data_IF_739147502857
#
_entry.id   IF_739147502857
#
_cell.length_a   1.000
_cell.length_b   1.000
_cell.length_c   1.000
_cell.angle_alpha   90.00
_cell.angle_beta   90.00
_cell.angle_gamma   90.00
#
_symmetry.space_group_name_H-M   'P 1'
#
loop_
_entity.id
_entity.type
_entity.pdbx_description
1 polymer ?
#
# COMPACT_ATOMS: atom_id res chain seq x y z
N UNK A 1 15.16 -12.46 20.19
CA UNK A 1 13.92 -12.50 20.79
C UNK A 1 14.06 -10.89 20.18
N UNK A 2 14.47 -10.26 19.11
CA UNK A 2 14.35 -9.06 18.43
C UNK A 2 14.45 -9.20 16.86
N UNK A 3 13.68 -9.79 16.07
CA UNK A 3 13.43 -10.54 14.72
C UNK A 3 12.14 -9.34 14.64
N UNK A 4 11.24 -9.07 15.38
CA UNK A 4 9.87 -8.12 15.28
C UNK A 4 10.23 -6.48 14.96
N UNK A 5 11.17 -6.10 16.00
CA UNK A 5 11.48 -4.39 16.20
C UNK A 5 12.02 -4.00 14.78
N UNK A 6 12.43 -4.46 13.75
CA UNK A 6 12.96 -3.83 12.95
C UNK A 6 12.09 -3.74 11.52
N UNK A 7 10.88 -4.41 11.16
CA UNK A 7 10.17 -4.06 10.35
C UNK A 7 9.34 -2.94 11.06
N UNK A 8 9.13 -2.57 11.90
CA UNK A 8 8.20 -1.32 12.51
C UNK A 8 8.50 -0.46 12.01
N UNK A 9 9.77 0.00 12.06
CA UNK A 9 10.75 1.57 11.83
C UNK A 9 10.39 1.88 10.94
N UNK A 10 10.33 1.46 9.47
CA UNK A 10 9.77 1.32 8.12
C UNK A 10 8.50 2.59 7.95
N UNK A 11 7.82 2.00 9.21
CA UNK A 11 6.26 3.05 9.68
C UNK A 11 6.31 4.00 10.80
N UNK A 12 7.31 3.81 11.41
CA UNK A 12 7.19 4.86 12.83
C UNK A 12 8.02 5.91 12.78
N UNK A 13 8.82 5.80 11.49
CA UNK A 13 9.33 7.05 11.34
C UNK A 13 9.08 8.51 10.74
N UNK A 14 7.32 7.94 10.18
CA UNK A 14 6.09 8.20 9.52
C UNK A 14 5.04 8.92 11.63
N UNK A 15 5.40 8.74 12.40
CA UNK A 15 4.23 8.66 12.97
C UNK A 15 5.26 9.41 14.30
N UNK A 16 5.39 10.95 13.67
CA UNK A 16 5.68 11.74 15.29
C UNK A 16 4.21 13.05 15.12
N UNK A 17 3.78 12.64 15.88
CA UNK A 17 2.79 14.34 16.71
C UNK A 17 2.02 14.73 15.63
N UNK A 18 0.42 14.41 15.56
CA UNK A 18 -0.33 15.25 16.13
C UNK A 18 -1.88 14.67 16.27
N UNK A 19 -2.30 14.95 17.24
CA UNK A 19 -3.98 14.73 18.51
C UNK A 19 -4.88 15.35 17.01
N UNK A 20 -5.77 14.66 16.92
CA UNK A 20 -6.90 14.75 15.82
C UNK A 20 -7.37 15.81 15.78
N UNK A 21 -7.91 17.01 15.15
CA UNK A 21 -8.22 18.39 15.31
C UNK A 21 -9.68 17.72 15.21
N UNK A 22 -10.19 18.66 16.28
CA UNK A 22 -11.91 18.87 16.22
C UNK A 22 -12.47 19.32 14.86
N UNK A 23 -14.24 18.72 14.59
CA UNK A 23 -14.43 19.22 13.24
C UNK A 23 -15.19 20.52 13.62
N UNK A 24 -13.93 21.67 12.44
CA UNK A 24 -14.22 22.73 11.86
C UNK A 24 -14.69 22.75 10.90
N UNK A 25 -16.69 22.41 11.55
CA UNK A 25 -17.70 22.76 10.12
C UNK A 25 -17.88 24.47 10.08
N UNK A 26 -16.69 24.60 8.53
CA UNK A 26 -16.34 25.50 7.63
C UNK A 26 -17.44 25.38 7.15
N UNK A 27 -18.88 26.13 6.86
CA UNK A 27 -19.64 26.46 5.60
C UNK A 27 -19.18 27.92 5.02
N UNK A 28 -19.12 27.87 3.96
CA UNK A 28 -18.96 29.86 3.06
C UNK A 28 -19.13 29.61 1.53
N UNK A 29 -19.83 30.53 1.03
CA UNK A 29 -19.65 31.27 0.20
C UNK A 29 -19.71 30.70 -1.81
N UNK A 30 -20.39 31.29 -1.82
CA UNK A 30 -20.88 30.77 -3.38
C UNK A 30 -20.03 32.04 -4.29
N UNK A 31 -19.89 31.78 -5.63
CA UNK A 31 -19.90 32.85 -6.71
C UNK A 31 -18.57 31.64 -7.77
N UNK A 32 -19.03 31.90 -8.90
CA UNK A 32 -18.30 31.90 -9.82
C UNK A 32 -17.76 30.18 -10.39
N UNK A 33 -18.90 29.23 -11.60
CA UNK A 33 -18.60 29.02 -12.65
C UNK A 33 -16.96 27.72 -13.23
N UNK A 34 -16.27 27.17 -12.14
CA UNK A 34 -15.79 26.00 -11.90
C UNK A 34 -16.81 24.79 -11.37
N UNK A 35 -16.93 23.87 -11.64
CA UNK A 35 -17.46 22.91 -11.81
C UNK A 35 -16.66 22.61 -10.49
N UNK A 36 -17.24 22.48 -9.44
CA UNK A 36 -16.68 21.72 -8.16
C UNK A 36 -16.78 20.65 -8.41
N UNK A 37 -16.76 19.33 -8.99
CA UNK A 37 -16.56 18.35 -9.01
C UNK A 37 -15.73 17.49 -8.93
N UNK A 38 -15.91 16.44 -8.29
CA UNK A 38 -14.59 15.13 -7.64
C UNK A 38 -13.27 15.82 -8.45
N UNK A 39 -12.69 15.19 -8.83
CA UNK A 39 -11.79 16.32 -10.20
C UNK A 39 -11.02 17.55 -9.28
N UNK A 40 -11.77 18.53 -9.30
CA UNK A 40 -11.32 19.70 -8.69
C UNK A 40 -11.05 19.21 -6.86
N UNK A 41 -12.28 18.77 -6.12
CA UNK A 41 -11.64 18.74 -5.08
C UNK A 41 -10.01 17.55 -5.17
N UNK A 42 -10.16 16.92 -5.60
CA UNK A 42 -8.97 16.08 -5.55
C UNK A 42 -7.61 16.51 -5.95
N UNK A 43 -7.83 17.41 -7.18
CA UNK A 43 -6.34 18.50 -7.05
C UNK A 43 -5.67 19.69 -5.61
N UNK A 44 -7.33 19.65 -5.08
CA UNK A 44 -6.93 20.41 -4.07
C UNK A 44 -6.39 19.54 -2.89
N UNK A 45 -6.28 18.43 -2.88
CA UNK A 45 -6.86 17.53 -2.08
C UNK A 45 -5.19 17.24 -1.84
N UNK A 46 -4.44 16.53 -3.27
CA UNK A 46 -2.87 16.60 -3.44
C UNK A 46 -2.22 17.97 -3.65
N UNK A 47 -2.86 19.12 -3.47
CA UNK A 47 -1.99 20.41 -3.27
C UNK A 47 -1.47 20.16 -1.64
N UNK A 48 -2.98 19.78 -0.69
CA UNK A 48 -2.61 20.12 0.67
C UNK A 48 -1.68 18.62 1.05
N UNK A 49 -1.99 17.43 0.01
CA UNK A 49 -0.56 16.19 0.58
C UNK A 49 0.56 16.84 0.43
N UNK A 50 1.16 17.35 -0.84
CA UNK A 50 2.31 17.78 -1.35
C UNK A 50 3.03 18.71 -0.27
N UNK A 51 1.69 19.82 0.37
CA UNK A 51 2.07 20.79 1.49
C UNK A 51 2.73 19.99 2.81
N UNK A 52 2.09 18.10 2.64
CA UNK A 52 2.32 18.10 4.39
C UNK A 52 1.35 17.65 5.05
N UNK A 53 -0.02 18.24 4.78
CA UNK A 53 -1.27 18.70 5.45
C UNK A 53 -1.79 17.53 5.11
N UNK A 54 -1.86 16.28 6.01
CA UNK A 54 -2.64 14.72 5.36
C UNK A 54 -3.86 15.55 5.86
N UNK A 55 -3.89 15.81 7.20
CA UNK A 55 -5.60 16.16 7.37
C UNK A 55 -6.27 16.96 6.74
N UNK A 56 -5.69 17.96 6.23
CA UNK A 56 -6.71 18.68 4.85
C UNK A 56 -6.53 18.39 3.74
N UNK A 57 -5.55 17.37 3.30
CA UNK A 57 -5.81 16.50 2.03
C UNK A 57 -6.89 15.48 2.19
N UNK A 58 -7.22 14.62 3.33
CA UNK A 58 -7.97 13.50 3.71
C UNK A 58 -9.45 14.37 3.50
N UNK A 59 -9.33 15.48 4.19
CA UNK A 59 -10.74 15.99 4.09
C UNK A 59 -11.30 16.59 2.70
N UNK A 60 -10.49 17.15 2.13
CA UNK A 60 -10.66 17.57 0.70
C UNK A 60 -10.80 16.24 -0.14
N UNK A 61 -9.75 14.95 -0.55
CA UNK A 61 -10.55 13.69 -0.83
C UNK A 61 -11.66 13.24 -0.27
N UNK A 62 -12.30 13.20 0.56
CA UNK A 62 -13.92 13.04 1.47
C UNK A 62 -15.08 14.05 0.93
N UNK A 63 -14.49 15.37 0.46
CA UNK A 63 -15.32 16.14 -0.20
C UNK A 63 -15.57 15.64 -1.60
N UNK A 64 -14.34 15.34 -2.37
CA UNK A 64 -14.36 14.38 -3.89
C UNK A 64 -15.11 13.01 -3.78
N UNK A 65 -15.00 12.42 -2.93
CA UNK A 65 -16.06 11.74 -2.85
C UNK A 65 -17.34 11.62 -2.18
N UNK A 66 -17.86 12.93 -1.63
CA UNK A 66 -19.20 13.31 -1.79
C UNK A 66 -19.62 13.52 -2.70
N UNK A 67 -18.55 13.79 -3.40
CA UNK A 67 -19.70 14.37 -5.19
C UNK A 67 -19.24 12.86 -5.98
N UNK A 68 -18.57 11.96 -5.97
CA UNK A 68 -18.59 10.48 -6.24
C UNK A 68 -18.16 10.04 -5.87
N UNK A 69 -18.67 9.27 -5.29
CA UNK A 69 -18.64 8.35 -4.19
C UNK A 69 -17.47 7.32 -4.70
N UNK A 70 -17.77 7.01 -5.70
CA UNK A 70 -16.87 6.05 -6.84
C UNK A 70 -15.32 6.22 -7.34
N UNK A 71 -15.02 7.55 -7.01
CA UNK A 71 -13.93 8.15 -7.81
C UNK A 71 -12.72 7.45 -7.28
N UNK A 72 -12.26 6.18 -7.75
CA UNK A 72 -10.70 6.07 -7.57
C UNK A 72 -9.41 6.79 -7.15
N UNK A 73 -9.19 7.64 -8.01
CA UNK A 73 -8.33 8.77 -7.53
C UNK A 73 -8.42 9.65 -6.22
N UNK A 74 -9.82 9.96 -5.98
CA UNK A 74 -9.89 10.48 -4.43
C UNK A 74 -9.54 9.68 -3.57
N UNK A 75 -10.32 8.18 -3.58
CA UNK A 75 -10.24 7.09 -2.62
C UNK A 75 -8.67 6.87 -2.29
N UNK A 76 -7.79 6.50 -3.18
CA UNK A 76 -6.03 6.06 -3.05
C UNK A 76 -5.83 7.39 -2.87
N UNK A 77 -5.90 8.77 -3.31
CA UNK A 77 -5.76 9.60 -2.30
C UNK A 77 -5.59 9.71 -1.04
N UNK A 78 -7.34 9.60 -0.20
CA UNK A 78 -7.45 9.56 1.10
C UNK A 78 -6.45 8.57 1.54
N UNK A 79 -6.43 7.36 1.01
CA UNK A 79 -5.83 5.78 1.77
C UNK A 79 -4.09 6.54 1.59
N UNK A 80 -3.53 7.10 0.76
CA UNK A 80 -2.28 7.74 1.18
C UNK A 80 -2.01 8.50 2.06
N UNK A 81 -3.06 10.07 2.15
CA UNK A 81 -3.49 10.67 3.13
C UNK A 81 -3.66 9.54 4.74
N UNK A 82 -4.17 8.78 4.73
CA UNK A 82 -4.48 7.89 5.97
C UNK A 82 -3.28 7.17 6.43
N UNK A 83 -2.31 6.53 5.66
CA UNK A 83 -1.14 5.80 6.16
C UNK A 83 -0.28 7.11 6.66
N UNK A 84 -0.26 8.18 6.03
CA UNK A 84 0.51 9.48 6.39
C UNK A 84 0.47 9.82 7.83
N UNK A 85 -1.04 9.35 8.14
CA UNK A 85 -2.00 9.76 9.63
C UNK A 85 -1.70 8.58 10.42
N UNK A 86 -1.08 7.77 10.35
CA UNK A 86 -0.96 6.23 11.04
C UNK A 86 -2.52 5.35 11.09
N UNK A 87 -3.38 5.53 10.15
CA UNK A 87 -4.60 4.78 10.06
C UNK A 87 -4.56 3.83 8.98
N UNK A 88 -3.57 3.39 8.98
CA UNK A 88 -2.62 2.09 7.71
C UNK A 88 -4.07 1.19 7.89
N UNK A 89 -5.05 0.55 8.68
CA UNK A 89 -5.86 -0.01 8.54
C UNK A 89 -7.10 0.18 7.85
N UNK A 90 -7.52 1.61 8.07
CA UNK A 90 -8.26 2.12 7.16
C UNK A 90 -7.93 2.57 5.61
N UNK A 91 -6.61 2.93 5.68
CA UNK A 91 -5.64 2.97 4.13
C UNK A 91 -5.99 1.91 3.80
N UNK A 92 -5.64 0.60 4.41
CA UNK A 92 -5.98 -1.05 2.98
C UNK A 92 -7.52 -0.86 2.70
N UNK A 93 -8.45 -0.65 3.89
CA UNK A 93 -10.08 -0.81 3.30
C UNK A 93 -9.90 0.11 2.29
N UNK A 94 -10.04 1.75 2.21
CA UNK A 94 -10.10 2.79 1.14
C UNK A 94 -9.23 2.38 0.04
N UNK A 95 -7.83 1.54 -0.55
CA UNK A 95 -6.83 1.17 -1.33
C UNK A 95 -8.03 -0.42 -1.85
N UNK A 96 -8.63 -1.39 -1.26
CA UNK A 96 -9.02 -2.17 -1.74
C UNK A 96 -10.93 -1.66 -2.25
N UNK A 97 -11.27 -0.84 -1.76
CA UNK A 97 -12.47 -0.18 -2.70
C UNK A 97 -12.20 0.22 -3.70
N UNK A 98 -10.77 1.06 -3.72
CA UNK A 98 -10.17 1.97 -4.64
C UNK A 98 -9.91 0.83 -6.24
N UNK A 99 -9.82 -0.18 -5.76
CA UNK A 99 -9.74 -1.42 -6.47
C UNK A 99 -11.05 -2.56 -7.11
N UNK A 100 -11.41 -2.82 -6.14
CA UNK A 100 -12.58 -3.66 -6.59
C UNK A 100 -13.68 -2.61 -6.50
N UNK A 101 -14.05 -1.22 -7.04
CA UNK A 101 -15.14 -0.65 -6.43
C UNK A 101 -16.29 -1.25 -6.04
N UNK A 102 -17.61 -0.57 -5.81
CA UNK A 102 -18.56 -1.30 -5.16
C UNK A 102 -19.06 -2.97 -5.15
N UNK A 103 -17.97 -3.76 -5.95
CA UNK A 103 -18.19 -4.96 -6.33
C UNK A 103 -18.21 -5.73 -5.21
N UNK A 104 -19.26 -5.92 -3.96
CA UNK A 104 -19.27 -6.59 -3.31
C UNK A 104 -18.85 -8.07 -4.16
N UNK A 105 -17.53 -8.76 -2.94
CA UNK A 105 -17.61 -10.04 -3.16
C UNK A 105 -19.24 -10.77 -2.93
N UNK A 106 -19.46 -11.58 -3.83
CA UNK A 106 -20.44 -12.96 -3.89
C UNK A 106 -19.76 -13.77 -3.38
N UNK A 107 -19.74 -13.58 -2.09
CA UNK A 107 -19.35 -15.04 -1.49
C UNK A 107 -20.50 -16.29 -1.61
N UNK A 108 -20.04 -17.13 -2.59
CA UNK A 108 -20.78 -18.43 -2.90
C UNK A 108 -20.33 -19.18 -1.87
N UNK A 109 -21.71 -18.93 -0.42
CA UNK A 109 -21.88 -19.83 0.59
C UNK A 109 -21.81 -21.24 0.38
N UNK A 110 -21.32 -22.40 -0.78
CA UNK A 110 -22.23 -23.22 -1.43
C UNK A 110 -20.70 -24.07 -1.01
N UNK A 111 -19.45 -24.03 -0.69
CA UNK A 111 -18.41 -25.33 -0.42
C UNK A 111 -17.19 -24.92 0.91
N UNK A 112 -17.49 -26.08 1.41
CA UNK A 112 -16.52 -26.29 2.60
C UNK A 112 -15.29 -26.28 2.94
N UNK A 113 -14.54 -25.58 1.86
CA UNK A 113 -13.43 -25.15 1.81
C UNK A 113 -13.40 -23.61 1.40
N UNK A 114 -12.85 -22.65 2.63
CA UNK A 114 -12.83 -21.53 2.51
C UNK A 114 -11.05 -21.14 1.98
N UNK A 115 -11.40 -21.87 0.41
CA UNK A 115 -10.31 -20.72 -0.29
C UNK A 115 -10.60 -19.22 -0.31
N UNK A 116 -9.61 -19.02 0.23
CA UNK A 116 -9.89 -16.95 0.33
C UNK A 116 -9.03 -16.85 -0.96
N UNK A 117 -9.63 -17.15 -2.04
CA UNK A 117 -9.83 -16.48 -3.42
C UNK A 117 -9.47 -15.18 -3.36
N UNK A 118 -8.27 -14.09 -2.60
CA UNK A 118 -8.74 -12.94 -2.83
C UNK A 118 -8.74 -12.49 -4.60
N UNK A 119 -9.94 -12.23 -5.04
CA UNK A 119 -10.48 -11.75 -6.30
C UNK A 119 -10.64 -10.26 -6.65
N UNK A 120 -9.36 -9.96 -7.06
CA UNK A 120 -9.54 -8.45 -7.13
C UNK A 120 -9.81 -7.62 -8.49
N UNK A 121 -10.46 -6.43 -8.12
CA UNK A 121 -11.22 -6.05 -9.22
C UNK A 121 -10.06 -5.35 -10.90
N UNK A 122 -10.53 -5.19 -11.95
CA UNK A 122 -9.82 -4.81 -12.96
C UNK A 122 -9.09 -3.69 -13.12
N UNK A 123 -9.14 -2.84 -11.99
CA UNK A 123 -8.98 -1.24 -11.81
C UNK A 123 -7.58 -1.39 -12.44
N UNK A 124 -7.04 -0.70 -13.88
CA UNK A 124 -6.61 0.01 -13.93
C UNK A 124 -5.20 0.95 -13.09
N UNK A 125 -5.71 1.28 -11.96
CA UNK A 125 -5.51 2.50 -11.09
C UNK A 125 -4.28 1.95 -10.03
N UNK A 126 -2.63 1.50 -10.63
CA UNK A 126 -1.96 0.90 -10.31
C UNK A 126 -1.55 1.71 -8.75
N UNK A 127 -1.68 3.03 -8.52
CA UNK A 127 -1.32 3.55 -6.81
C UNK A 127 -1.94 3.03 -5.76
N UNK A 128 -3.15 2.33 -6.23
CA UNK A 128 -4.01 1.49 -5.19
C UNK A 128 -3.50 0.27 -5.09
N UNK A 129 -2.72 -0.54 -6.16
CA UNK A 129 -2.89 -1.59 -5.96
C UNK A 129 -1.12 -1.84 -5.15
N UNK A 130 -0.17 -0.71 -5.25
CA UNK A 130 1.04 -0.69 -4.40
C UNK A 130 0.54 0.16 -2.92
N UNK A 131 -0.67 0.82 -2.80
CA UNK A 131 -1.15 1.10 -1.49
C UNK A 131 -1.77 -0.17 -0.82
N UNK A 132 -2.18 -0.76 -1.51
CA UNK A 132 -2.82 -2.63 -1.04
C UNK A 132 -1.73 -3.04 -0.42
N UNK A 133 -0.07 -3.59 -1.43
CA UNK A 133 0.59 -4.48 -0.95
C UNK A 133 1.70 -3.82 0.09
N UNK A 134 1.70 -2.42 0.26
CA UNK A 134 2.37 -1.65 1.21
C UNK A 134 1.20 -1.79 2.44
N UNK A 135 0.11 -1.29 2.30
CA UNK A 135 -0.40 -1.45 3.81
C UNK A 135 -0.84 -2.49 4.40
N UNK A 136 -1.22 -3.50 3.40
CA UNK A 136 -1.40 -5.05 3.89
C UNK A 136 0.23 -5.86 4.91
N UNK A 137 1.43 -5.63 4.19
CA UNK A 137 2.61 -5.85 4.13
C UNK A 137 2.97 -4.98 6.17
N UNK A 138 1.95 -3.48 6.08
CA UNK A 138 2.70 -3.33 7.55
C UNK A 138 1.73 -3.70 8.92
N UNK A 139 0.70 -4.21 8.00
CA UNK A 139 -0.46 -4.60 9.35
C UNK A 139 0.06 -5.82 9.56
N UNK A 140 0.60 -6.83 9.03
CA UNK A 140 1.36 -8.00 9.55
C UNK A 140 2.25 -8.48 10.24
N UNK A 141 3.01 -7.50 10.06
CA UNK A 141 3.75 -7.13 11.79
C UNK A 141 3.50 -7.10 12.91
N UNK A 142 2.05 -6.98 13.07
CA UNK A 142 1.33 -6.44 14.46
C UNK A 142 1.14 -7.92 15.12
N UNK A 143 0.55 -8.43 14.02
CA UNK A 143 -0.49 -9.87 15.20
C UNK A 143 -0.28 -11.31 14.20
N UNK A 144 0.32 -12.19 14.59
CA UNK A 144 0.85 -13.24 14.43
C UNK A 144 -0.43 -14.00 13.75
N UNK A 145 -1.13 -13.81 14.35
CA UNK A 145 -3.13 -14.23 13.70
C UNK A 145 -3.38 -14.21 12.22
N UNK A 146 -2.60 -13.16 11.98
CA UNK A 146 -2.87 -12.59 10.49
C UNK A 146 -1.65 -12.28 9.69
N UNK A 147 -0.85 -12.69 10.28
CA UNK A 147 0.30 -12.70 9.05
C UNK A 147 0.13 -13.02 8.08
N UNK A 148 -0.08 -14.51 8.00
CA UNK A 148 -0.27 -15.46 6.88
C UNK A 148 -1.14 -14.06 5.41
N UNK A 149 -2.34 -14.52 6.45
CA UNK A 149 -2.89 -13.78 5.42
C UNK A 149 -3.35 -12.31 4.50
N UNK A 150 -2.10 -11.30 5.49
CA UNK A 150 -1.32 -10.32 5.15
C UNK A 150 -0.09 -10.40 4.09
N UNK A 151 0.27 -11.32 4.47
CA UNK A 151 1.23 -11.57 3.34
C UNK A 151 1.05 -11.90 1.78
N UNK A 152 -0.04 -13.43 1.93
CA UNK A 152 -0.88 -13.41 0.83
C UNK A 152 -1.66 -12.41 0.38
N UNK A 153 -2.18 -10.97 0.62
CA UNK A 153 -2.60 -10.45 -0.09
C UNK A 153 -1.37 -9.32 -0.29
N UNK A 154 -0.91 -9.01 0.47
CA UNK A 154 0.77 -8.17 0.21
C UNK A 154 1.30 -8.99 -1.43
N UNK A 155 1.19 -10.06 -1.56
CA UNK A 155 2.26 -10.59 -2.67
C UNK A 155 1.07 -10.56 -3.97
N UNK A 156 -0.67 -11.16 -3.47
CA UNK A 156 -0.86 -11.02 -4.74
C UNK A 156 -1.58 -9.39 -5.35
N UNK A 157 -1.32 -8.38 -4.00
CA UNK A 157 -1.65 -7.15 -4.58
C UNK A 157 -0.37 -6.38 -5.42
N UNK A 158 0.82 -6.57 -4.90
CA UNK A 158 1.97 -6.35 -5.45
C UNK A 158 2.46 -6.85 -6.77
N UNK A 159 1.98 -8.49 -7.30
CA UNK A 159 2.25 -8.92 -8.58
C UNK A 159 0.68 -8.74 -9.08
N UNK A 160 -0.26 -7.74 -8.85
CA UNK A 160 -0.88 -6.90 -10.10
C UNK A 160 -0.45 -5.81 -10.22
N UNK A 161 0.14 -4.82 -9.22
CA UNK A 161 0.94 -3.86 -9.06
C UNK A 161 2.37 -3.96 -10.20
N UNK A 162 3.01 -4.46 -10.07
CA UNK A 162 3.97 -5.13 -11.01
C UNK A 162 3.23 -5.29 -12.85
N UNK A 163 2.21 -6.06 -12.67
CA UNK A 163 1.60 -6.39 -14.21
C UNK A 163 0.95 -5.05 -14.72
N UNK A 164 0.73 -4.18 -13.88
CA UNK A 164 0.15 -3.39 -14.51
C UNK A 164 1.07 -1.91 -14.63
N UNK A 165 2.04 -1.37 -13.62
CA UNK A 165 2.75 -0.39 -13.42
C UNK A 165 4.17 -0.77 -14.45
N UNK A 166 4.45 -1.95 -14.31
CA UNK A 166 5.44 -2.65 -15.35
C UNK A 166 6.76 -2.48 -14.33
N UNK A 167 8.26 -2.73 -14.62
CA UNK A 167 9.26 -2.60 -13.62
C UNK A 167 9.66 -1.10 -13.60
N UNK A 168 9.22 -0.20 -14.10
CA UNK A 168 9.94 1.28 -14.45
C UNK A 168 9.22 2.10 -13.42
N UNK A 169 8.28 1.75 -12.92
CA UNK A 169 7.31 2.50 -12.69
C UNK A 169 7.54 3.05 -11.42
N UNK A 170 7.18 4.11 -11.07
CA UNK A 170 7.37 5.22 -9.96
C UNK A 170 6.12 6.29 -9.69
N UNK A 171 5.25 6.43 -8.79
CA UNK A 171 4.37 7.17 -8.71
C UNK A 171 4.62 8.44 -8.54
N UNK A 172 4.17 9.53 -9.39
CA UNK A 172 4.57 10.81 -9.70
C UNK A 172 4.58 11.79 -8.28
N UNK A 173 3.13 11.34 -7.60
CA UNK A 173 2.84 12.25 -5.75
C UNK A 173 3.31 11.58 -5.08
N UNK A 174 4.13 10.49 -5.03
CA UNK A 174 5.26 10.16 -4.08
C UNK A 174 6.25 8.90 -4.78
N UNK A 175 7.44 10.02 -4.97
CA UNK A 175 8.64 9.60 -5.32
C UNK A 175 9.04 8.08 -4.65
N UNK A 176 8.84 8.24 -3.44
CA UNK A 176 9.46 6.31 -2.73
C UNK A 176 8.26 5.49 -3.12
N UNK A 177 7.49 5.42 -3.79
CA UNK A 177 6.44 4.36 -4.20
C UNK A 177 7.06 3.91 -5.72
N UNK A 178 8.20 3.11 -5.18
CA UNK A 178 8.69 2.50 -6.98
C UNK A 178 8.13 1.34 -7.34
N UNK A 179 8.42 0.76 -8.15
CA UNK A 179 8.62 -1.27 -8.26
C UNK A 179 9.37 -1.29 -7.64
N UNK A 180 11.21 -0.99 -7.50
CA UNK A 180 11.82 -1.44 -6.78
C UNK A 180 11.87 -1.38 -5.22
N UNK A 181 10.63 -0.55 -4.43
CA UNK A 181 10.43 -0.89 -3.15
C UNK A 181 9.29 -1.35 -3.30
N UNK A 182 8.27 -1.99 -4.04
CA UNK A 182 7.66 -3.11 -3.75
C UNK A 182 8.15 -4.54 -4.55
N UNK A 183 9.21 -4.35 -4.92
CA UNK A 183 9.85 -5.65 -5.03
C UNK A 183 10.54 -6.42 -3.66
N UNK A 184 11.09 -5.33 -3.11
CA UNK A 184 11.72 -5.12 -1.47
C UNK A 184 10.80 -6.15 -1.07
N UNK A 185 9.17 -5.25 -0.72
CA UNK A 185 8.60 -5.49 0.33
C UNK A 185 7.65 -7.02 -0.32
N UNK A 186 7.88 -7.64 -2.22
CA UNK A 186 7.21 -8.96 -2.44
C UNK A 186 8.57 -9.60 -1.80
N UNK A 187 9.97 -9.74 -1.80
CA UNK A 187 10.40 -10.55 -1.43
C UNK A 187 10.56 -10.80 0.11
N UNK A 188 10.01 -9.83 1.21
CA UNK A 188 9.72 -9.93 2.09
C UNK A 188 8.45 -11.07 3.06
N UNK A 189 7.98 -10.73 1.56
CA UNK A 189 6.81 -11.17 2.01
C UNK A 189 6.83 -12.78 1.18
N UNK A 190 6.82 -12.70 0.12
CA UNK A 190 7.51 -14.31 -0.16
C UNK A 190 8.46 -15.17 0.74
N UNK A 191 9.50 -14.55 1.46
CA UNK A 191 9.99 -14.85 2.18
C UNK A 191 9.07 -15.42 3.58
N UNK A 192 8.51 -14.81 4.24
CA UNK A 192 7.48 -14.60 5.24
C UNK A 192 6.80 -15.97 4.70
N UNK A 193 5.92 -16.02 3.64
CA UNK A 193 5.23 -17.27 3.63
C UNK A 193 5.81 -18.69 3.06
N UNK A 194 7.35 -18.83 3.30
CA UNK A 194 8.60 -19.99 2.35
C UNK A 194 8.03 -20.09 1.37
N UNK A 195 7.78 -18.67 0.30
CA UNK A 195 8.57 -19.15 -1.14
C UNK A 195 10.13 -18.43 -1.41
N UNK A 196 10.39 -19.17 -0.99
CA UNK A 196 12.07 -18.85 -1.02
C UNK A 196 12.57 -18.73 -2.81
N UNK A 197 12.19 -19.12 -3.67
CA UNK A 197 12.16 -18.55 -4.68
C UNK A 197 11.59 -17.92 -5.16
N UNK A 198 10.55 -17.46 -4.60
CA UNK A 198 9.85 -16.16 -5.75
C UNK A 198 10.59 -14.81 -4.91
N UNK A 199 10.78 -15.26 -3.33
CA UNK A 199 11.43 -14.47 -2.73
C UNK A 199 13.25 -13.87 -3.55
N UNK A 200 13.87 -14.88 -4.18
CA UNK A 200 15.13 -15.15 -4.54
C UNK A 200 14.81 -14.14 -6.03
N UNK A 201 13.90 -14.73 -6.65
CA UNK A 201 13.33 -14.30 -7.98
C UNK A 201 13.25 -12.35 -8.06
N UNK A 202 12.66 -11.95 -6.82
CA UNK A 202 12.73 -10.23 -6.34
C UNK A 202 13.54 -9.78 -5.78
N UNK A 203 14.36 -10.59 -5.35
CA UNK A 203 16.22 -10.25 -5.28
C UNK A 203 16.89 -9.95 -6.03
N UNK A 204 16.74 -11.18 -7.00
CA UNK A 204 17.54 -11.14 -8.26
C UNK A 204 17.45 -9.74 -9.11
N UNK A 205 15.86 -8.98 -9.16
CA UNK A 205 15.94 -7.98 -9.94
C UNK A 205 15.82 -6.85 -9.40
N UNK A 206 16.36 -6.83 -8.18
CA UNK A 206 16.89 -5.10 -7.11
C UNK A 206 18.37 -5.22 -7.16
N UNK A 207 19.29 -6.55 -7.08
CA UNK A 207 20.40 -6.79 -6.81
C UNK A 207 21.04 -7.85 -7.62
N UNK A 208 20.83 -7.78 -8.94
CA UNK A 208 21.62 -8.89 -9.99
C UNK A 208 22.63 -9.39 -9.84
N UNK A 209 23.55 -9.06 -9.07
CA UNK A 209 24.91 -9.25 -8.82
C UNK A 209 25.28 -9.70 -7.51
N UNK A 210 24.12 -10.13 -7.21
CA UNK A 210 24.22 -11.20 -5.31
C UNK A 210 24.31 -12.46 -6.29
N UNK A 211 25.00 -12.83 -5.09
CA UNK A 211 25.80 -14.34 -5.43
C UNK A 211 25.24 -15.64 -4.35
N UNK A 212 23.77 -15.17 -4.48
CA UNK A 212 22.80 -16.21 -3.48
C UNK A 212 22.59 -17.53 -4.49
N UNK A 213 23.10 -18.49 -4.15
CA UNK A 213 22.72 -19.83 -4.72
C UNK A 213 21.71 -20.75 -3.67
N UNK A 214 20.55 -20.99 -4.54
CA UNK A 214 19.36 -21.72 -3.82
C UNK A 214 19.93 -22.81 -3.18
N UNK A 215 21.36 -23.43 -3.71
CA UNK A 215 22.06 -24.97 -3.77
C UNK A 215 22.72 -24.88 -2.16
N UNK A 216 23.15 -23.48 -1.58
CA UNK A 216 23.30 -23.90 -0.59
C UNK A 216 23.04 -23.70 0.70
N UNK A 217 23.86 -24.30 1.61
CA UNK A 217 23.36 -24.66 3.35
C UNK A 217 22.96 -23.49 3.92
N UNK A 218 23.83 -22.39 3.32
CA UNK A 218 23.27 -20.93 4.34
C UNK A 218 22.24 -20.16 3.07
N UNK A 219 21.70 -20.73 2.48
CA UNK A 219 20.36 -20.28 0.86
C UNK A 219 19.94 -19.17 2.21
N UNK A 220 18.52 -20.02 3.07
CA UNK A 220 17.67 -18.90 3.78
C UNK A 220 18.38 -17.91 4.45
N UNK A 221 19.28 -18.03 5.16
CA UNK A 221 19.70 -17.08 6.19
C UNK A 221 20.78 -16.09 5.27
N UNK A 222 21.04 -16.19 4.10
CA UNK A 222 22.04 -14.95 2.84
C UNK A 222 20.88 -14.34 1.98
N UNK A 223 19.39 -15.13 1.99
CA UNK A 223 18.59 -14.80 1.64
C UNK A 223 17.62 -13.50 2.38
N UNK A 224 17.53 -13.81 3.64
CA UNK A 224 16.95 -13.13 4.49
C UNK A 224 17.60 -11.71 4.65
N UNK A 225 19.35 -11.86 4.31
CA UNK A 225 19.94 -10.99 4.95
C UNK A 225 19.94 -9.91 3.61
N UNK A 226 20.14 -10.34 2.81
CA UNK A 226 19.64 -9.67 1.15
C UNK A 226 18.81 -9.00 1.17
N UNK A 227 17.38 -9.44 1.73
CA UNK A 227 16.32 -8.55 2.34
C UNK A 227 16.30 -7.98 2.81
N UNK A 228 16.66 -8.17 4.01
CA UNK A 228 16.90 -6.79 5.14
C UNK A 228 18.14 -5.56 4.52
N UNK A 229 18.95 -5.88 4.30
CA UNK A 229 19.85 -5.17 3.74
C UNK A 229 19.23 -4.19 2.45
N UNK A 230 18.02 -4.79 1.48
CA UNK A 230 17.60 -4.32 0.80
C UNK A 230 16.06 -2.97 1.40
N UNK A 231 15.88 -3.09 2.10
CA UNK A 231 14.99 -2.76 2.95
C UNK A 231 15.37 -1.40 3.30
N UNK A 232 16.30 -1.97 4.04
CA UNK A 232 16.67 -0.73 4.85
C UNK A 232 17.61 0.19 3.73
N UNK A 233 18.18 -0.28 2.65
CA UNK A 233 18.69 0.62 2.07
C UNK A 233 17.97 1.92 0.66
N UNK A 234 16.47 1.59 1.36
CA UNK A 234 15.56 2.49 0.79
C UNK A 234 15.06 3.18 1.80
N UNK A 235 15.73 3.39 2.65
CA UNK A 235 15.03 4.70 3.76
C UNK A 235 15.90 5.78 3.43
N UNK A 236 16.83 5.69 2.80
CA UNK A 236 17.76 6.79 2.32
C UNK A 236 17.02 7.78 0.84
#
# INVERSE_FOLDING_TARGET
MTRNVLICLVLCAMSCSQAPPEDGNGGGGGGGGTDRNAAYFTDLAWEAFDEGDYTTARNRFTSALGKDRHYAPARTGRAWSNIELGFTGLALSEFEQAVNGDSIITVNEETEVADTTVIFGDSTHVPAWYGIAFAAHAQGIGTPSTLEDQMVKTIAAGNQALVRGGDGYTYDRMSLITSRRLRAVLAAAYFSTRDYEAALNQVDVISPTNEINASDVNFVADLLREIEILMIGMEQ
#
